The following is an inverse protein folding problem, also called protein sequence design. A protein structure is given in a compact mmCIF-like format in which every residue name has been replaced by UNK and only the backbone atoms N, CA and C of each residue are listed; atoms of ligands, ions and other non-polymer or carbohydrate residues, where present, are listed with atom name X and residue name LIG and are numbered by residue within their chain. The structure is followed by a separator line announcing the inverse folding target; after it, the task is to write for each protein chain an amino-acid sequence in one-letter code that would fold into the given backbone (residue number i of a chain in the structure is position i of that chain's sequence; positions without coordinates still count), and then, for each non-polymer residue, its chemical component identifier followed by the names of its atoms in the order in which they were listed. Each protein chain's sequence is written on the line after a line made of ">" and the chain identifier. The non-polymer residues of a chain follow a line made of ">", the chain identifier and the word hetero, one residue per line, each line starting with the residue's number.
data_IF_672346175571
#
_entry.id   IF_672346175571
#
_cell.length_a   1.000
_cell.length_b   1.000
_cell.length_c   1.000
_cell.angle_alpha   90.00
_cell.angle_beta   90.00
_cell.angle_gamma   90.00
#
_symmetry.space_group_name_H-M   'P 1'
#
loop_
_entity.id
_entity.type
_entity.pdbx_description
1 polymer ?
#
# COMPACT_ATOMS: atom_id res chain seq x y z
N UNK A 1 -32.74 -25.50 8.58
CA UNK A 1 -32.40 -24.30 9.88
C UNK A 1 -32.95 -23.42 10.13
N UNK A 2 -33.35 -23.61 11.30
CA UNK A 2 -34.78 -22.34 12.10
C UNK A 2 -33.05 -21.90 12.57
N UNK A 3 -31.99 -20.89 11.80
CA UNK A 3 -31.40 -19.63 12.34
C UNK A 3 -31.61 -18.93 12.98
N UNK A 4 -31.65 -19.09 14.07
CA UNK A 4 -31.64 -17.55 15.49
C UNK A 4 -30.53 -16.81 14.67
N UNK A 5 -30.89 -15.65 14.13
CA UNK A 5 -29.63 -14.38 13.62
C UNK A 5 -29.24 -13.76 14.87
N UNK A 6 -28.07 -13.40 14.94
CA UNK A 6 -27.10 -12.36 16.65
C UNK A 6 -26.50 -11.56 15.46
N UNK A 7 -26.79 -9.99 15.32
CA UNK A 7 -26.21 -8.89 15.46
C UNK A 7 -25.05 -8.01 16.60
N UNK A 8 -23.87 -8.17 16.29
CA UNK A 8 -23.24 -7.76 17.00
C UNK A 8 -23.03 -5.89 16.72
N UNK A 9 -23.27 -5.40 17.84
CA UNK A 9 -23.85 -4.00 17.52
C UNK A 9 -22.75 -2.70 18.38
N UNK A 10 -21.41 -3.46 18.01
CA UNK A 10 -20.19 -2.76 17.86
C UNK A 10 -19.70 -2.12 19.43
N UNK A 11 -18.68 -1.06 19.37
CA UNK A 11 -18.08 -0.84 21.19
C UNK A 11 -19.11 -0.18 21.37
N UNK A 12 -19.92 -1.01 23.16
CA UNK A 12 -20.30 -0.24 23.48
C UNK A 12 -21.95 -0.63 23.60
N UNK A 13 -22.36 -1.47 22.78
CA UNK A 13 -23.69 -2.24 23.24
C UNK A 13 -23.79 -3.75 22.05
N UNK A 14 -24.48 -4.38 23.05
CA UNK A 14 -24.59 -5.80 23.14
C UNK A 14 -24.87 -6.51 22.04
N UNK A 15 -24.74 -7.41 21.29
CA UNK A 15 -25.04 -8.21 20.64
C UNK A 15 -26.63 -9.16 20.42
N UNK A 16 -27.42 -9.34 19.99
CA UNK A 16 -28.72 -8.99 20.19
C UNK A 16 -29.50 -10.31 19.54
N UNK A 17 -30.03 -11.30 19.55
CA UNK A 17 -31.23 -12.24 18.45
C UNK A 17 -32.14 -11.50 18.05
N UNK A 18 -31.88 -11.94 17.10
CA UNK A 18 -32.97 -11.51 16.13
C UNK A 18 -34.36 -12.27 15.51
N UNK A 19 -35.14 -11.88 15.95
CA UNK A 19 -36.95 -13.27 16.13
C UNK A 19 -37.67 -12.00 15.84
N UNK A 20 -38.15 -11.71 14.76
CA UNK A 20 -39.09 -11.00 14.10
C UNK A 20 -38.88 -9.12 15.15
N UNK A 21 -38.64 -7.96 14.38
CA UNK A 21 -38.32 -6.69 15.16
C UNK A 21 -39.10 -6.17 14.74
N UNK A 22 -40.15 -5.09 15.80
CA UNK A 22 -39.51 -4.07 16.35
C UNK A 22 -38.88 -3.54 17.45
N UNK A 23 -38.25 -2.46 17.62
CA UNK A 23 -37.48 -1.78 19.06
C UNK A 23 -37.52 -2.53 20.19
N UNK A 24 -39.37 -3.00 20.12
CA UNK A 24 -39.38 -3.25 21.48
C UNK A 24 -39.27 -4.54 21.94
N UNK A 25 -39.46 -5.44 20.59
CA UNK A 25 -39.30 -7.02 21.59
C UNK A 25 -37.91 -7.66 21.85
N UNK A 26 -37.19 -7.34 22.23
CA UNK A 26 -35.64 -7.12 22.47
C UNK A 26 -35.85 -7.99 24.04
N UNK A 27 -36.15 -9.22 24.02
CA UNK A 27 -36.41 -9.67 25.87
C UNK A 27 -34.87 -10.36 25.88
N UNK A 28 -33.75 -10.95 25.21
CA UNK A 28 -32.86 -11.73 25.59
C UNK A 28 -32.42 -11.46 27.07
N UNK A 29 -32.06 -12.23 27.97
CA UNK A 29 -31.68 -12.11 29.14
C UNK A 29 -29.96 -12.13 29.37
N UNK A 30 -29.35 -12.57 28.55
CA UNK A 30 -28.22 -12.80 28.21
C UNK A 30 -27.00 -11.58 27.47
N UNK A 31 -25.70 -11.20 27.74
CA UNK A 31 -25.31 -10.15 27.24
C UNK A 31 -24.24 -10.33 26.55
N UNK A 32 -23.52 -9.79 25.23
CA UNK A 32 -22.16 -10.31 24.42
C UNK A 32 -21.69 -8.61 23.91
N UNK A 33 -20.91 -8.28 24.62
CA UNK A 33 -19.50 -6.92 23.94
C UNK A 33 -19.06 -7.95 22.63
N UNK A 34 -18.37 -8.78 23.09
CA UNK A 34 -18.21 -9.92 21.49
C UNK A 34 -18.71 -11.22 21.89
N UNK A 35 -18.30 -11.94 20.57
CA UNK A 35 -19.03 -13.51 20.45
C UNK A 35 -18.04 -14.32 19.66
N UNK A 36 -17.71 -15.46 19.56
CA UNK A 36 -17.23 -16.41 18.76
C UNK A 36 -17.28 -17.80 19.30
N UNK A 37 -17.78 -18.50 18.46
CA UNK A 37 -17.79 -20.08 18.32
C UNK A 37 -16.46 -20.82 18.42
N UNK A 38 -15.90 -21.58 19.76
CA UNK A 38 -14.48 -22.07 19.39
C UNK A 38 -14.61 -23.75 19.80
N UNK A 39 -13.45 -24.29 19.82
CA UNK A 39 -13.61 -25.79 20.31
C UNK A 39 -12.76 -25.75 21.12
N UNK A 40 -13.76 -26.20 22.27
CA UNK A 40 -13.23 -26.90 23.46
C UNK A 40 -12.99 -28.18 23.54
N UNK A 41 -11.70 -28.71 22.96
CA UNK A 41 -11.47 -30.20 22.74
C UNK A 41 -12.07 -30.56 21.74
N UNK A 42 -13.11 -31.69 21.84
CA UNK A 42 -14.18 -32.40 21.24
C UNK A 42 -15.60 -31.79 21.13
N UNK A 43 -15.86 -30.27 22.23
CA UNK A 43 -17.29 -30.06 22.31
C UNK A 43 -17.67 -28.40 21.98
N UNK A 44 -17.74 -28.47 20.64
CA UNK A 44 -18.51 -27.35 20.17
C UNK A 44 -18.81 -26.03 21.12
N UNK A 45 -18.37 -24.67 21.42
CA UNK A 45 -18.65 -24.14 22.86
C UNK A 45 -18.90 -22.77 21.90
N UNK A 46 -19.83 -21.87 22.88
CA UNK A 46 -19.62 -20.13 22.59
C UNK A 46 -19.23 -19.79 23.22
N UNK A 47 -18.00 -18.75 23.23
CA UNK A 47 -17.16 -17.87 24.10
C UNK A 47 -17.77 -17.08 23.76
N UNK A 48 -18.08 -15.86 24.65
CA UNK A 48 -18.29 -14.50 24.98
C UNK A 48 -17.61 -13.45 26.13
N UNK A 49 -17.28 -11.81 25.90
CA UNK A 49 -17.09 -11.12 26.61
C UNK A 49 -18.38 -9.98 27.26
N UNK A 50 -18.22 -10.25 28.46
CA UNK A 50 -19.28 -9.56 29.14
C UNK A 50 -19.22 -8.50 29.38
N UNK A 51 -19.95 -7.74 29.52
CA UNK A 51 -19.74 -5.96 29.82
C UNK A 51 -19.71 -5.64 30.75
N UNK A 52 -19.91 -6.07 32.08
CA UNK A 52 -19.53 -6.39 33.10
C UNK A 52 -17.78 -6.69 33.48
N UNK A 53 -17.63 -7.48 33.13
CA UNK A 53 -16.31 -8.60 32.97
C UNK A 53 -15.05 -8.50 31.63
N UNK A 54 -14.76 -7.25 31.09
CA UNK A 54 -14.73 -6.49 29.52
C UNK A 54 -12.91 -7.27 29.63
N UNK A 55 -12.37 -7.61 31.02
CA UNK A 55 -11.13 -8.76 30.64
C UNK A 55 -11.19 -10.54 30.34
N UNK A 56 -12.45 -10.48 30.51
CA UNK A 56 -12.85 -12.22 30.97
C UNK A 56 -13.19 -12.83 29.65
N UNK A 57 -13.03 -14.00 29.78
CA UNK A 57 -14.01 -14.67 28.66
C UNK A 57 -14.88 -15.98 28.99
N UNK A 58 -16.03 -15.59 28.80
CA UNK A 58 -16.79 -16.61 29.85
C UNK A 58 -17.26 -17.72 28.57
N UNK A 59 -17.62 -18.55 28.93
CA UNK A 59 -17.78 -20.26 27.55
C UNK A 59 -19.51 -20.62 28.43
N UNK A 60 -20.05 -20.47 27.28
CA UNK A 60 -21.73 -21.51 27.52
C UNK A 60 -21.29 -23.02 27.84
N UNK A 61 -22.19 -23.07 28.59
CA UNK A 61 -21.73 -24.93 29.20
C UNK A 61 -22.80 -25.54 28.17
N UNK A 62 -23.74 -24.88 26.99
CA UNK A 62 -25.06 -25.26 26.79
C UNK A 62 -24.97 -26.33 26.20
N UNK A 63 -25.62 -28.00 25.54
CA UNK A 63 -25.25 -28.71 24.34
C UNK A 63 -26.02 -28.14 23.24
N UNK A 64 -27.07 -27.12 22.99
CA UNK A 64 -28.23 -27.42 22.39
C UNK A 64 -28.36 -25.37 22.13
N UNK A 65 -30.14 -25.07 22.52
CA UNK A 65 -29.92 -23.36 22.19
C UNK A 65 -29.42 -23.08 23.68
N UNK A 66 -28.59 -21.82 22.89
CA UNK A 66 -27.84 -21.19 23.85
C UNK A 66 -28.94 -20.64 24.93
N UNK A 67 -28.44 -20.92 26.05
CA UNK A 67 -29.87 -19.94 27.28
C UNK A 67 -28.65 -19.14 28.02
N UNK A 68 -28.79 -18.97 29.31
CA UNK A 68 -27.80 -18.01 30.26
C UNK A 68 -26.82 -19.05 31.39
N UNK A 69 -26.37 -19.89 30.45
CA UNK A 69 -25.74 -20.59 31.29
C UNK A 69 -24.51 -20.70 30.64
N UNK A 70 -23.52 -19.56 31.78
CA UNK A 70 -22.35 -19.03 31.32
C UNK A 70 -21.45 -19.30 32.74
N UNK A 71 -20.27 -20.03 32.62
CA UNK A 71 -19.59 -20.14 33.52
C UNK A 71 -17.92 -20.31 33.27
N UNK A 72 -17.09 -20.34 33.69
CA UNK A 72 -15.79 -21.42 34.14
C UNK A 72 -15.17 -19.73 33.60
N UNK A 73 -15.42 -18.55 33.46
CA UNK A 73 -14.70 -17.65 32.90
C UNK A 73 -13.07 -16.92 33.08
N UNK A 74 -12.31 -17.25 31.93
CA UNK A 74 -11.10 -17.01 32.24
C UNK A 74 -10.52 -15.84 31.75
N UNK A 75 -9.42 -15.46 32.55
CA UNK A 75 -9.17 -14.14 32.36
C UNK A 75 -7.53 -13.87 31.12
N UNK A 76 -8.20 -13.04 30.21
CA UNK A 76 -6.90 -12.90 28.99
C UNK A 76 -5.93 -11.90 29.57
N UNK A 77 -4.15 -12.48 29.84
CA UNK A 77 -4.03 -11.07 30.27
C UNK A 77 -4.33 -10.70 31.88
N UNK A 78 -3.94 -9.39 31.86
CA UNK A 78 -4.24 -8.84 33.38
C UNK A 78 -5.60 -7.82 33.29
N UNK A 79 -6.40 -7.37 34.22
CA UNK A 79 -7.43 -6.37 34.25
C UNK A 79 -7.08 -5.28 33.85
N UNK A 80 -5.96 -4.73 32.92
CA UNK A 80 -5.96 -3.24 33.19
C UNK A 80 -6.69 -3.07 31.71
N UNK A 81 -6.63 -3.63 30.43
CA UNK A 81 -6.91 -3.59 29.14
C UNK A 81 -8.26 -4.51 29.08
N UNK A 82 -8.86 -3.80 28.01
CA UNK A 82 -10.70 -4.60 27.76
C UNK A 82 -10.18 -5.30 26.29
N UNK A 83 -10.81 -6.48 26.42
CA UNK A 83 -10.91 -7.00 24.81
C UNK A 83 -12.06 -6.79 23.79
N UNK A 84 -11.52 -6.57 22.90
CA UNK A 84 -11.83 -5.65 21.76
C UNK A 84 -12.61 -6.69 20.61
N UNK A 85 -12.11 -8.33 20.72
CA UNK A 85 -12.25 -8.86 20.11
C UNK A 85 -12.20 -10.05 20.04
N UNK A 86 -13.56 -10.94 19.70
CA UNK A 86 -13.28 -12.89 19.60
C UNK A 86 -13.13 -13.07 18.21
N UNK A 87 -12.01 -14.24 18.14
CA UNK A 87 -11.79 -14.76 16.92
C UNK A 87 -11.37 -16.10 17.01
N UNK A 88 -11.89 -16.72 16.26
CA UNK A 88 -11.43 -18.64 16.05
C UNK A 88 -10.72 -18.86 15.01
N UNK A 89 -9.53 -19.94 15.07
CA UNK A 89 -8.99 -20.35 14.02
C UNK A 89 -8.31 -21.57 14.00
N UNK A 90 -8.81 -22.59 13.73
CA UNK A 90 -8.62 -23.99 13.62
C UNK A 90 -9.12 -24.54 14.98
N UNK A 91 -9.90 -24.51 15.80
CA UNK A 91 -10.61 -24.37 16.75
C UNK A 91 -9.88 -23.84 18.16
N UNK A 92 -9.08 -23.23 17.70
CA UNK A 92 -8.48 -22.37 18.83
C UNK A 92 -8.96 -20.81 18.73
N UNK A 93 -9.31 -20.39 20.47
CA UNK A 93 -9.76 -18.87 20.53
C UNK A 93 -8.88 -18.03 21.04
N UNK A 94 -8.78 -16.75 19.91
CA UNK A 94 -8.17 -15.93 20.06
C UNK A 94 -8.55 -14.90 20.88
N UNK A 95 -8.20 -13.85 21.88
CA UNK A 95 -8.72 -12.97 22.32
C UNK A 95 -8.01 -11.38 21.88
N UNK A 96 -8.78 -10.96 21.21
CA UNK A 96 -7.86 -9.09 20.80
C UNK A 96 -8.47 -8.72 21.94
N UNK A 97 -6.92 -7.92 22.53
CA UNK A 97 -7.44 -6.83 23.48
C UNK A 97 -6.75 -5.29 23.21
N UNK A 98 -6.67 -4.47 23.99
CA UNK A 98 -6.31 -3.10 23.60
C UNK A 98 -4.51 -3.12 23.61
N UNK A 99 -4.09 -3.95 24.12
CA UNK A 99 -2.60 -4.26 24.76
C UNK A 99 -2.21 -5.23 23.15
N UNK A 100 -2.60 -6.63 23.16
CA UNK A 100 -2.29 -7.59 22.53
C UNK A 100 -3.21 -8.65 21.62
N UNK A 101 -2.98 -9.68 21.43
CA UNK A 101 -3.81 -11.18 20.86
C UNK A 101 -3.27 -11.51 22.14
N UNK A 102 -4.12 -12.53 22.81
CA UNK A 102 -3.65 -14.06 23.60
C UNK A 102 -4.38 -14.82 22.85
N UNK A 103 -3.65 -16.36 22.74
CA UNK A 103 -3.97 -17.80 22.34
C UNK A 103 -4.56 -17.83 23.71
N UNK A 104 -5.88 -18.63 23.23
CA UNK A 104 -6.37 -19.68 24.63
C UNK A 104 -6.12 -21.17 24.54
N UNK A 105 -5.12 -22.07 25.11
CA UNK A 105 -5.01 -23.32 24.74
C UNK A 105 -6.55 -23.92 25.67
N UNK A 106 -6.47 -25.31 25.34
CA UNK A 106 -7.09 -25.99 25.56
C UNK A 106 -7.74 -26.11 26.89
N UNK A 107 -6.63 -25.95 28.28
CA UNK A 107 -6.77 -25.53 29.46
C UNK A 107 -7.00 -24.22 30.03
N UNK A 108 -7.39 -23.26 28.65
CA UNK A 108 -7.88 -21.99 28.81
C UNK A 108 -6.43 -21.20 29.76
N UNK A 109 -5.65 -21.41 29.47
CA UNK A 109 -4.28 -20.68 29.56
C UNK A 109 -4.14 -19.76 28.78
N UNK A 110 -4.23 -18.32 29.16
CA UNK A 110 -4.21 -17.26 27.64
C UNK A 110 -2.50 -16.88 27.76
N UNK A 111 -1.93 -17.03 26.53
CA UNK A 111 -0.95 -16.85 26.26
C UNK A 111 -0.63 -15.72 25.38
N UNK A 112 0.22 -14.52 25.73
CA UNK A 112 0.09 -13.62 24.64
C UNK A 112 0.59 -13.84 23.27
N UNK A 113 0.26 -14.06 22.38
CA UNK A 113 0.68 -14.10 20.82
C UNK A 113 1.65 -13.51 20.35
N UNK A 114 1.60 -11.74 20.59
CA UNK A 114 2.66 -11.31 20.24
C UNK A 114 3.24 -10.34 21.24
N UNK A 115 4.18 -11.19 21.66
CA UNK A 115 4.64 -10.46 23.00
C UNK A 115 5.62 -9.25 23.11
N UNK A 116 6.21 -8.50 21.91
CA UNK A 116 6.17 -7.72 21.96
C UNK A 116 5.86 -6.45 21.54
N UNK A 117 4.23 -6.38 21.30
CA UNK A 117 3.08 -5.26 21.37
C UNK A 117 2.82 -5.18 23.04
N UNK A 118 3.65 -5.45 23.41
CA UNK A 118 3.04 -4.93 25.14
C UNK A 118 3.17 -3.84 25.30
N UNK A 119 2.46 -3.59 26.56
CA UNK A 119 1.68 -2.05 27.17
C UNK A 119 2.45 -0.95 26.62
N UNK A 120 3.53 -0.72 25.90
CA UNK A 120 3.59 0.82 25.33
C UNK A 120 2.56 1.05 24.17
N UNK A 121 1.97 0.54 23.78
CA UNK A 121 1.05 0.39 22.60
C UNK A 121 -0.19 0.37 22.79
N UNK A 122 -0.82 0.34 24.24
CA UNK A 122 -2.22 0.25 24.66
C UNK A 122 -2.92 1.34 23.20
N UNK A 123 -4.19 1.02 23.23
CA UNK A 123 -5.50 1.96 22.47
C UNK A 123 -6.18 1.38 22.41
N UNK A 124 -7.57 1.61 22.78
CA UNK A 124 -8.88 1.41 22.81
C UNK A 124 -9.76 0.97 21.82
N UNK A 125 -8.89 0.79 20.21
CA UNK A 125 -9.26 0.70 18.77
C UNK A 125 -8.54 -0.83 18.97
N UNK A 126 -7.54 -1.10 19.32
CA UNK A 126 -6.59 -2.46 18.80
C UNK A 126 -7.23 -3.40 19.27
N UNK A 127 -7.19 -4.42 18.03
CA UNK A 127 -7.88 -5.50 17.61
C UNK A 127 -9.39 -5.43 17.29
N UNK A 128 -9.61 -4.54 16.74
CA UNK A 128 -11.61 -3.96 16.57
C UNK A 128 -11.30 -4.19 15.03
N UNK A 129 -11.80 -4.91 14.36
CA UNK A 129 -11.88 -5.47 12.98
C UNK A 129 -11.02 -6.77 12.80
N UNK A 130 -10.40 -7.33 13.58
CA UNK A 130 -9.09 -8.06 13.32
C UNK A 130 -10.18 -9.21 12.77
N UNK A 131 -9.53 -10.27 11.87
CA UNK A 131 -10.01 -11.28 11.41
C UNK A 131 -8.97 -12.60 11.49
N UNK A 132 -9.44 -13.65 11.32
CA UNK A 132 -9.00 -15.46 10.73
C UNK A 132 -8.98 -15.25 9.43
N UNK A 133 -7.85 -15.79 8.76
CA UNK A 133 -7.54 -16.55 7.24
C UNK A 133 -6.83 -17.46 7.39
N UNK A 134 -7.77 -18.82 7.38
CA UNK A 134 -6.69 -20.43 7.45
C UNK A 134 -6.16 -20.25 8.69
N UNK A 135 -4.85 -20.63 8.88
CA UNK A 135 -4.10 -20.78 10.15
C UNK A 135 -3.88 -19.56 10.89
N UNK A 136 -4.22 -18.66 10.34
CA UNK A 136 -3.28 -17.02 10.78
C UNK A 136 -4.54 -16.00 11.41
N UNK A 137 -4.03 -15.42 12.15
CA UNK A 137 -4.94 -14.06 12.86
C UNK A 137 -4.10 -13.00 12.33
N UNK A 138 -5.00 -12.12 12.13
CA UNK A 138 -4.91 -10.72 11.23
C UNK A 138 -5.18 -9.70 12.34
N UNK A 139 -4.16 -9.08 13.37
CA UNK A 139 -4.46 -8.38 14.35
C UNK A 139 -4.04 -6.59 14.18
N UNK A 140 -5.09 -6.11 14.45
CA UNK A 140 -5.34 -4.66 13.69
C UNK A 140 -4.84 -3.70 14.85
N UNK A 141 -3.84 -2.74 14.53
CA UNK A 141 -3.10 -2.09 16.26
C UNK A 141 -3.03 -0.78 15.16
N UNK A 142 -3.42 0.29 16.03
CA UNK A 142 -3.06 1.62 16.33
C UNK A 142 -1.23 1.78 15.38
N UNK A 143 -1.65 1.84 14.05
CA UNK A 143 -0.29 2.20 12.76
C UNK A 143 0.39 0.91 11.85
N UNK A 144 -0.31 -0.13 12.48
CA UNK A 144 0.22 -1.46 11.96
C UNK A 144 -1.04 -2.47 12.12
N UNK A 145 -0.57 -3.34 10.76
CA UNK A 145 -1.66 -4.78 10.71
C UNK A 145 -0.44 -5.61 10.92
N UNK A 146 -0.80 -6.67 12.19
CA UNK A 146 -0.02 -8.01 12.12
C UNK A 146 -0.54 -9.52 11.68
N UNK A 147 0.32 -10.27 11.81
CA UNK A 147 -0.37 -11.42 11.35
C UNK A 147 0.59 -12.54 12.57
N UNK A 148 -0.47 -13.04 12.93
CA UNK A 148 0.38 -14.26 14.10
C UNK A 148 -0.25 -15.55 13.49
N UNK A 149 0.35 -16.18 12.63
CA UNK A 149 0.43 -17.31 12.67
C UNK A 149 0.68 -18.82 13.32
N UNK A 150 -0.30 -19.73 13.57
CA UNK A 150 -0.71 -20.36 14.91
C UNK A 150 0.88 -21.42 15.02
N UNK A 151 1.60 -21.67 15.71
CA UNK A 151 2.56 -22.12 15.99
C UNK A 151 3.92 -21.49 15.32
N UNK A 152 4.12 -20.84 14.41
CA UNK A 152 4.80 -19.77 13.73
C UNK A 152 5.34 -18.45 14.09
N UNK A 153 5.02 -17.62 14.68
CA UNK A 153 4.72 -16.46 15.56
C UNK A 153 4.67 -15.31 14.69
N UNK A 154 4.45 -13.98 15.27
CA UNK A 154 3.98 -13.10 14.58
C UNK A 154 4.63 -11.54 14.05
N UNK A 155 4.58 -11.27 12.40
CA UNK A 155 5.25 -10.53 12.00
C UNK A 155 3.81 -9.34 11.27
N UNK A 156 4.37 -8.15 11.29
CA UNK A 156 3.86 -7.00 10.54
C UNK A 156 3.94 -7.58 9.06
N UNK A 157 2.47 -6.35 8.68
CA UNK A 157 2.12 -7.56 7.17
C UNK A 157 1.69 -6.03 6.03
N UNK A 158 1.01 -4.91 7.21
CA UNK A 158 0.14 -3.80 6.57
C UNK A 158 1.48 -2.84 5.71
N UNK A 159 0.52 -2.20 4.94
CA UNK A 159 1.35 -0.83 4.40
C UNK A 159 2.35 -0.34 4.73
N UNK A 160 2.38 -0.03 6.17
CA UNK A 160 3.47 0.39 7.32
C UNK A 160 4.99 -0.48 6.76
N UNK A 161 4.80 -1.74 6.37
CA UNK A 161 5.77 -2.30 6.04
C UNK A 161 6.43 -1.74 4.38
N UNK A 162 5.39 -1.54 3.83
CA UNK A 162 6.31 -0.80 2.48
C UNK A 162 7.04 0.06 2.68
N UNK A 163 8.36 -0.28 2.33
CA UNK A 163 9.78 0.71 2.31
C UNK A 163 9.90 2.49 1.64
N UNK A 164 9.24 1.62 0.28
CA UNK A 164 9.66 2.78 -1.13
C UNK A 164 8.29 4.04 -0.98
N UNK A 165 7.41 3.90 0.17
CA UNK A 165 6.06 4.71 -0.47
C UNK A 165 6.60 5.85 1.09
N UNK A 166 6.91 7.30 0.40
CA UNK A 166 6.62 8.27 1.05
C UNK A 166 5.65 9.33 0.97
N UNK A 167 4.79 10.11 1.88
CA UNK A 167 4.69 11.37 1.62
C UNK A 167 4.94 11.94 0.74
N UNK A 168 4.02 12.75 -0.31
CA UNK A 168 4.26 14.00 -1.12
C UNK A 168 3.34 14.74 -1.21
N UNK A 169 3.15 16.28 -0.84
CA UNK A 169 2.19 16.98 -0.14
C UNK A 169 1.18 17.39 -1.79
N UNK A 170 1.59 16.53 -2.68
CA UNK A 170 1.07 16.85 -4.04
C UNK A 170 -0.49 15.65 -4.25
N UNK A 171 0.15 15.13 -3.65
CA UNK A 171 -1.03 13.62 -3.71
C UNK A 171 -1.95 13.54 -2.88
N UNK A 172 -2.81 14.41 -2.66
CA UNK A 172 -3.99 14.35 -1.96
C UNK A 172 -4.58 12.80 -1.82
N UNK A 173 -4.76 12.57 -0.36
CA UNK A 173 -4.49 11.14 0.30
C UNK A 173 -3.87 9.64 -0.36
N UNK A 174 -2.42 9.91 -0.87
CA UNK A 174 -1.74 8.99 -1.80
C UNK A 174 -0.69 9.13 -0.18
N UNK A 175 -0.54 10.11 0.71
CA UNK A 175 0.63 10.11 1.88
C UNK A 175 0.07 9.85 2.89
N UNK A 176 -1.35 8.80 3.18
CA UNK A 176 -1.71 8.62 4.15
C UNK A 176 -2.46 7.50 4.78
N UNK A 177 -2.69 7.11 3.58
CA UNK A 177 -2.91 5.41 3.76
C UNK A 177 -1.95 5.03 4.45
N UNK A 178 -0.61 4.80 4.49
CA UNK A 178 0.37 4.21 4.79
C UNK A 178 0.29 4.74 6.83
N UNK A 179 0.42 5.62 6.54
CA UNK A 179 -0.16 6.18 8.30
C UNK A 179 -1.87 6.25 8.58
N UNK A 180 -1.98 5.88 8.00
CA UNK A 180 -3.85 5.57 8.61
C UNK A 180 -3.76 4.33 9.21
N UNK A 181 -4.78 3.89 10.50
CA UNK A 181 -4.77 3.08 11.10
C UNK A 181 -5.63 1.64 10.83
N UNK A 182 -5.57 0.61 10.36
CA UNK A 182 -6.54 -0.29 10.12
C UNK A 182 -7.28 -0.77 10.99
N UNK A 183 -8.76 -0.59 10.37
CA UNK A 183 -9.96 -0.51 11.16
C UNK A 183 -10.69 -1.71 11.14
N UNK A 184 -11.07 -2.29 9.99
CA UNK A 184 -11.84 -3.47 9.42
C UNK A 184 -11.16 -4.17 8.79
N UNK A 185 -11.34 -5.40 8.97
CA UNK A 185 -11.30 -6.36 7.83
C UNK A 185 -12.09 -7.79 7.38
N UNK A 186 -12.15 -8.41 6.35
CA UNK A 186 -13.00 -9.51 6.20
C UNK A 186 -12.22 -10.79 4.87
N UNK A 187 -12.37 -11.74 5.43
CA UNK A 187 -11.40 -12.36 4.04
C UNK A 187 -13.26 -12.79 3.37
N UNK A 188 -12.28 -12.73 2.23
CA UNK A 188 -13.32 -13.65 1.07
C UNK A 188 -12.81 -14.51 -0.04
N UNK A 189 -13.13 -15.75 0.07
CA UNK A 189 -11.90 -16.66 -0.55
C UNK A 189 -10.38 -16.44 0.10
N UNK A 190 -9.79 -16.71 -1.37
CA UNK A 190 -8.37 -16.34 -0.86
C UNK A 190 -8.03 -14.80 -0.63
N UNK A 191 -8.71 -13.74 -0.84
CA UNK A 191 -8.58 -12.22 -0.72
C UNK A 191 -8.95 -11.99 0.85
N UNK A 192 -8.30 -11.14 1.00
CA UNK A 192 -8.96 -10.17 2.25
C UNK A 192 -9.08 -8.32 1.85
N UNK A 193 -9.90 -8.12 2.37
CA UNK A 193 -10.36 -6.78 2.35
C UNK A 193 -10.13 -5.83 3.21
N UNK A 194 -9.49 -4.95 3.81
CA UNK A 194 -10.05 -4.22 4.84
C UNK A 194 -9.67 -2.31 4.78
N UNK A 195 -10.07 -1.71 5.81
CA UNK A 195 -9.99 -0.50 5.64
C UNK A 195 -8.88 0.23 6.41
N UNK A 196 -8.29 1.17 5.96
CA UNK A 196 -7.18 1.97 6.46
C UNK A 196 -7.54 3.41 6.54
N UNK A 197 -7.72 3.48 7.67
CA UNK A 197 -8.68 4.80 8.21
C UNK A 197 -7.47 6.11 8.42
N UNK A 198 -7.64 7.00 8.03
CA UNK A 198 -6.70 8.63 7.69
C UNK A 198 -7.59 9.45 8.09
N UNK A 199 -7.54 10.08 8.77
CA UNK A 199 -8.22 11.50 8.88
C UNK A 199 -9.93 11.21 8.66
N UNK A 200 -10.00 11.96 7.77
CA UNK A 200 -11.67 12.09 7.08
C UNK A 200 -11.41 10.64 5.87
N UNK A 201 -10.67 10.24 5.64
CA UNK A 201 -10.91 9.46 4.22
C UNK A 201 -10.38 7.87 4.62
N UNK A 202 -11.25 6.65 3.80
CA UNK A 202 -10.82 5.73 4.37
C UNK A 202 -9.99 4.96 2.84
N UNK A 203 -9.29 4.24 3.22
CA UNK A 203 -8.69 3.04 1.82
C UNK A 203 -8.84 2.03 1.95
N UNK A 204 -9.49 1.42 1.24
CA UNK A 204 -10.19 0.08 0.84
C UNK A 204 -8.75 -0.48 0.16
N UNK A 205 -8.32 -1.51 1.21
CA UNK A 205 -7.23 -2.53 0.40
C UNK A 205 -7.88 -3.49 0.25
N UNK A 206 -7.46 -4.22 -0.83
CA UNK A 206 -7.65 -5.88 -1.07
C UNK A 206 -6.26 -5.85 -1.12
N UNK A 207 -6.29 -7.28 -0.61
CA UNK A 207 -5.08 -8.07 -0.79
C UNK A 207 -5.12 -9.44 -0.94
N UNK A 208 -3.84 -10.30 -1.30
CA UNK A 208 -3.84 -11.47 -0.94
C UNK A 208 -2.08 -11.78 -0.71
N UNK A 209 -2.16 -13.81 -0.59
CA UNK A 209 -1.23 -13.76 -0.52
C UNK A 209 -0.23 -14.15 -1.79
N UNK A 210 1.11 -14.08 -2.10
CA UNK A 210 1.52 -14.52 -3.24
C UNK A 210 1.41 -16.03 -3.10
N UNK A 211 1.62 -15.84 -4.99
CA UNK A 211 1.27 -17.27 -5.50
C UNK A 211 2.48 -17.70 -6.32
N UNK A 212 2.79 -19.07 -6.77
CA UNK A 212 3.95 -18.81 -7.72
C UNK A 212 3.67 -18.39 -8.63
N UNK A 213 5.01 -17.84 -9.26
CA UNK A 213 4.52 -16.68 -10.88
C UNK A 213 4.16 -15.25 -10.15
N UNK A 214 4.20 -15.09 -9.02
CA UNK A 214 4.42 -13.56 -8.56
C UNK A 214 5.46 -12.59 -8.37
N UNK A 215 5.78 -11.19 -8.76
CA UNK A 215 7.11 -10.61 -9.15
C UNK A 215 7.57 -10.43 -7.17
N UNK A 216 8.87 -11.07 -7.40
CA UNK A 216 9.33 -10.63 -5.86
C UNK A 216 9.21 -9.76 -5.06
N UNK A 217 9.23 -10.25 -3.71
CA UNK A 217 8.58 -8.65 -2.35
C UNK A 217 7.82 -9.77 -0.90
N UNK A 218 7.09 -9.12 -0.38
CA UNK A 218 6.73 -9.00 0.75
C UNK A 218 5.41 -10.04 0.45
N UNK A 219 5.16 -10.99 1.66
CA UNK A 219 4.58 -12.09 1.38
C UNK A 219 2.88 -11.75 0.33
N UNK A 220 2.63 -10.55 0.70
CA UNK A 220 1.28 -10.03 0.51
C UNK A 220 1.14 -8.93 -0.68
N UNK A 221 0.56 -9.32 -1.72
CA UNK A 221 0.15 -8.05 -2.88
C UNK A 221 -1.03 -7.24 -2.03
N UNK A 222 -0.78 -6.20 -2.34
CA UNK A 222 -1.65 -5.31 -1.54
C UNK A 222 -1.96 -3.96 -2.88
N UNK A 223 -3.29 -3.92 -3.22
CA UNK A 223 -3.95 -2.78 -4.02
C UNK A 223 -5.06 -2.12 -3.00
N UNK A 224 -4.51 -0.80 -3.37
CA UNK A 224 -5.88 0.52 -2.93
C UNK A 224 -6.54 0.28 -3.79
N UNK A 225 -7.87 -0.30 -3.99
CA UNK A 225 -9.20 -0.36 -4.75
C UNK A 225 -10.03 1.08 -4.82
N UNK A 226 -10.17 1.51 -3.76
CA UNK A 226 -10.75 3.09 -3.68
C UNK A 226 -10.31 3.21 -2.49
N UNK A 227 -10.50 4.64 -2.72
CA UNK A 227 -10.54 5.70 -1.24
C UNK A 227 -11.83 6.30 -1.47
N UNK A 228 -12.37 6.72 -0.05
CA UNK A 228 -13.85 6.58 0.52
C UNK A 228 -14.01 7.53 1.41
N UNK A 229 -14.82 7.99 1.86
CA UNK A 229 -14.96 8.63 3.05
C UNK A 229 -14.94 7.66 3.84
N UNK A 230 -14.51 8.65 5.18
CA UNK A 230 -14.07 7.91 6.45
C UNK A 230 -15.56 6.81 6.99
N UNK A 231 -14.76 5.15 6.82
CA UNK A 231 -15.52 4.24 7.04
C UNK A 231 -15.73 3.59 8.57
N UNK A 232 -16.60 2.97 8.80
CA UNK A 232 -16.01 2.62 10.33
C UNK A 232 -16.96 1.05 10.27
N UNK A 233 -16.91 0.63 8.93
CA UNK A 233 -17.80 -0.98 9.23
C UNK A 233 -17.52 -1.79 7.48
N UNK A 234 -17.06 -2.88 7.57
CA UNK A 234 -16.75 -3.85 6.74
C UNK A 234 -17.67 -5.13 6.94
N UNK A 235 -18.30 -5.92 5.91
CA UNK A 235 -18.85 -7.06 5.97
C UNK A 235 -19.10 -7.44 4.75
N UNK A 236 -19.44 -9.01 4.70
CA UNK A 236 -19.63 -9.45 3.39
C UNK A 236 -20.77 -10.35 3.35
N UNK A 237 -21.58 -10.86 2.50
CA UNK A 237 -23.16 -11.36 2.42
C UNK A 237 -22.63 -12.48 1.72
N UNK A 238 -24.00 -13.34 1.97
CA UNK A 238 -23.97 -14.44 1.23
C UNK A 238 -23.80 -14.62 -0.17
N UNK A 239 -24.04 -13.40 -0.81
CA UNK A 239 -23.83 -12.83 -2.39
C UNK A 239 -22.66 -12.44 -3.21
N UNK A 240 -22.02 -13.14 -2.37
CA UNK A 240 -20.25 -12.31 -2.38
C UNK A 240 -20.56 -10.30 -2.30
N UNK A 241 -21.05 -9.62 -2.00
CA UNK A 241 -21.32 -8.51 -1.78
C UNK A 241 -20.55 -7.81 -0.63
N UNK A 242 -19.40 -6.90 -0.86
CA UNK A 242 -18.72 -6.43 0.15
C UNK A 242 -19.77 -4.94 0.68
N UNK A 243 -19.51 -4.80 1.27
CA UNK A 243 -20.59 -3.82 2.44
C UNK A 243 -20.02 -2.84 3.12
N UNK A 244 -20.16 -1.50 2.85
CA UNK A 244 -18.49 -0.60 3.53
C UNK A 244 -19.64 0.32 4.31
N UNK A 245 -19.92 0.56 5.51
CA UNK A 245 -20.60 1.55 6.26
C UNK A 245 -19.75 2.74 6.60
N UNK A 246 -20.47 3.98 5.97
CA UNK A 246 -19.45 4.94 6.27
C UNK A 246 -19.74 5.63 7.65
N UNK A 247 -19.10 6.65 7.93
CA UNK A 247 -18.81 7.07 9.50
C UNK A 247 -19.94 8.22 9.64
N UNK A 248 -20.52 8.73 8.42
CA UNK A 248 -21.59 9.49 8.77
C UNK A 248 -22.32 9.32 10.53
N UNK A 249 -22.33 10.58 11.13
CA UNK A 249 -23.63 10.36 12.25
C UNK A 249 -24.95 11.20 11.81
N UNK A 250 -24.76 11.59 10.57
CA UNK A 250 -26.59 11.57 9.92
C UNK A 250 -27.07 10.76 9.61
N UNK A 251 -28.15 10.58 10.95
CA UNK A 251 -29.58 9.67 10.86
C UNK A 251 -30.11 9.16 9.23
N UNK A 252 -30.00 10.49 8.87
CA UNK A 252 -30.83 10.63 7.54
C UNK A 252 -30.03 10.36 5.97
N UNK A 253 -28.64 10.56 5.86
CA UNK A 253 -27.88 9.98 5.16
C UNK A 253 -27.29 8.62 5.53
N UNK A 254 -28.25 7.61 4.52
CA UNK A 254 -27.46 6.23 4.20
C UNK A 254 -26.16 6.14 3.25
N UNK A 255 -24.91 6.41 4.53
CA UNK A 255 -24.16 6.33 3.93
C UNK A 255 -23.16 4.72 3.89
N UNK A 256 -24.17 4.34 3.13
CA UNK A 256 -23.76 2.43 2.60
C UNK A 256 -23.08 2.28 1.38
N UNK A 257 -21.70 1.76 1.22
CA UNK A 257 -21.40 1.46 -0.55
C UNK A 257 -20.98 -0.35 -0.29
N UNK A 258 -21.56 -0.53 -1.93
CA UNK A 258 -21.77 -2.14 -1.89
C UNK A 258 -20.65 -2.03 -2.94
N UNK A 259 -19.52 -3.17 -3.15
CA UNK A 259 -18.80 -3.82 -3.77
C UNK A 259 -19.39 -5.12 -4.33
N UNK A 260 -20.17 -5.40 -5.60
CA UNK A 260 -19.90 -7.31 -5.81
C UNK A 260 -18.33 -7.87 -5.95
N UNK A 261 -17.71 -8.81 -5.35
CA UNK A 261 -17.04 -9.41 -5.91
C UNK A 261 -17.25 -10.80 -6.21
N UNK A 262 -16.04 -11.30 -7.30
CA UNK A 262 -16.90 -12.36 -8.11
C UNK A 262 -17.02 -14.01 -7.20
N UNK A 263 -16.88 -14.69 -7.11
CA UNK A 263 -17.09 -15.89 -6.78
C UNK A 263 -15.85 -16.44 -5.61
N UNK A 264 -14.87 -16.41 -5.66
CA UNK A 264 -13.44 -16.72 -5.60
C UNK A 264 -12.91 -15.33 -4.75
N UNK A 265 -14.05 -14.52 -4.33
CA UNK A 265 -13.91 -13.03 -3.69
C UNK A 265 -12.56 -12.04 -4.41
N UNK A 266 -12.53 -12.28 -5.43
CA UNK A 266 -11.67 -10.81 -6.46
C UNK A 266 -13.27 -9.93 -6.62
N UNK A 267 -12.46 -8.77 -6.95
CA UNK A 267 -13.36 -7.80 -7.62
C UNK A 267 -14.22 -8.49 -8.99
N UNK A 268 -15.70 -8.44 -9.04
CA UNK A 268 -16.11 -8.86 -10.19
C UNK A 268 -16.13 -7.75 -11.66
N UNK A 269 -14.97 -7.78 -12.37
CA UNK A 269 -14.41 -7.91 -12.98
C UNK A 269 -15.03 -8.24 -14.65
N UNK A 270 -16.13 -9.09 -14.22
CA UNK A 270 -16.76 -9.56 -15.21
C UNK A 270 -17.78 -9.04 -15.34
N UNK A 271 -18.50 -8.31 -14.90
CA UNK A 271 -20.18 -7.55 -14.89
C UNK A 271 -19.67 -6.45 -14.51
N UNK A 272 -18.40 -5.77 -13.78
CA UNK A 272 -18.42 -4.14 -13.47
C UNK A 272 -17.22 -4.17 -13.55
N UNK A 273 -16.08 -3.18 -14.28
CA UNK A 273 -15.56 -2.70 -15.08
C UNK A 273 -15.00 -1.13 -14.35
N UNK A 274 -15.61 -0.41 -13.36
CA UNK A 274 -15.24 0.78 -12.91
C UNK A 274 -16.76 1.52 -13.26
N UNK A 275 -16.69 2.82 -13.03
CA UNK A 275 -17.02 3.94 -12.88
C UNK A 275 -17.62 4.53 -14.45
N UNK A 276 -18.56 4.81 -15.05
CA UNK A 276 -19.06 6.22 -16.18
C UNK A 276 -18.73 7.87 -15.52
N UNK A 277 -17.97 8.33 -16.51
CA UNK A 277 -18.21 9.48 -16.31
C UNK A 277 -16.99 10.01 -14.66
N UNK A 278 -15.87 9.17 -14.52
CA UNK A 278 -15.12 9.13 -13.21
C UNK A 278 -13.79 9.32 -13.41
N UNK A 279 -12.84 10.02 -13.06
CA UNK A 279 -11.68 9.94 -13.39
C UNK A 279 -10.64 9.22 -12.07
N UNK A 280 -10.01 8.37 -11.85
CA UNK A 280 -9.28 7.32 -11.05
C UNK A 280 -7.69 7.41 -11.91
N UNK A 281 -6.92 7.65 -10.43
CA UNK A 281 -5.79 7.68 -10.28
C UNK A 281 -4.71 6.17 -9.39
N UNK A 282 -3.58 6.08 -10.40
CA UNK A 282 -3.15 4.71 -9.99
C UNK A 282 -1.59 5.20 -9.89
N UNK A 283 -1.48 5.67 -8.32
CA UNK A 283 -0.17 6.18 -8.25
C UNK A 283 0.98 5.08 -7.31
N UNK A 284 2.28 5.17 -8.06
CA UNK A 284 3.32 3.87 -8.10
C UNK A 284 3.88 4.32 -6.89
N UNK A 285 4.99 3.50 -6.70
CA UNK A 285 6.05 3.58 -5.33
C UNK A 285 7.16 4.95 -5.95
N UNK A 286 7.53 5.73 -5.18
CA UNK A 286 8.97 6.26 -5.70
C UNK A 286 9.99 5.76 -5.95
N UNK A 287 10.67 5.82 -7.22
CA UNK A 287 11.93 5.23 -7.51
C UNK A 287 13.36 6.23 -7.22
N UNK A 288 14.38 5.80 -6.69
CA UNK A 288 15.48 6.69 -7.29
C UNK A 288 16.38 5.22 -7.80
N UNK A 289 16.40 5.57 -8.76
CA UNK A 289 17.46 4.47 -9.10
C UNK A 289 18.94 4.43 -9.37
N UNK A 290 19.56 5.90 -8.73
CA UNK A 290 20.78 6.26 -8.42
C UNK A 290 20.80 6.26 -7.19
N UNK A 291 22.39 6.62 -6.70
CA UNK A 291 22.53 7.44 -4.94
C UNK A 291 21.34 8.32 -4.97
N UNK A 292 21.03 8.74 -3.97
CA UNK A 292 19.81 9.62 -4.05
C UNK A 292 20.87 11.02 -4.49
N UNK A 293 22.23 11.57 -4.18
CA UNK A 293 22.55 12.58 -5.25
C UNK A 293 23.11 12.50 -6.44
N UNK A 294 22.51 11.39 -7.52
CA UNK A 294 22.62 10.96 -8.49
C UNK A 294 21.74 11.43 -9.18
N UNK A 295 21.50 12.36 -10.49
CA UNK A 295 20.56 12.78 -11.08
C UNK A 295 20.45 11.41 -12.77
N UNK A 296 18.85 10.99 -12.60
CA UNK A 296 19.00 9.95 -13.88
C UNK A 296 17.90 11.03 -15.19
N UNK A 297 17.62 10.55 -16.03
CA UNK A 297 17.48 11.40 -17.48
C UNK A 297 16.59 9.88 -17.31
N UNK A 298 15.01 11.04 -18.12
CA UNK A 298 13.80 9.70 -18.25
C UNK A 298 13.89 10.33 -19.74
N UNK A 299 13.26 8.98 -20.27
CA UNK A 299 13.35 8.72 -21.59
C UNK A 299 12.40 8.26 -22.70
N UNK A 300 11.78 7.52 -21.82
CA UNK A 300 10.19 7.23 -22.20
C UNK A 300 9.45 6.60 -21.25
N UNK A 301 8.13 6.61 -21.16
CA UNK A 301 7.78 5.47 -20.57
C UNK A 301 6.17 4.78 -21.36
N UNK A 302 6.38 3.57 -21.26
CA UNK A 302 5.63 2.60 -22.13
C UNK A 302 4.68 1.60 -21.49
N UNK A 303 3.61 1.71 -22.12
CA UNK A 303 2.43 1.03 -21.08
C UNK A 303 1.73 0.26 -22.30
N UNK A 304 1.54 -0.73 -21.79
CA UNK A 304 0.53 -1.98 -22.72
C UNK A 304 -0.21 -2.23 -22.09
N UNK A 305 -1.30 -1.58 -23.43
CA UNK A 305 -3.10 -2.20 -22.75
C UNK A 305 -3.74 -3.25 -24.09
N UNK A 306 -4.60 -3.91 -23.00
CA UNK A 306 -5.65 -4.89 -23.66
C UNK A 306 -6.78 -4.50 -23.65
N UNK A 307 -7.79 -4.84 -24.58
CA UNK A 307 -9.22 -4.74 -24.28
C UNK A 307 -9.78 -3.33 -24.79
N UNK A 308 -11.12 -2.84 -24.32
CA UNK A 308 -11.63 -1.97 -24.74
C UNK A 308 -11.11 -0.51 -24.41
N UNK A 309 -10.43 -0.06 -24.98
CA UNK A 309 -9.86 1.16 -25.21
C UNK A 309 -10.47 2.33 -25.70
N UNK A 310 -10.84 3.25 -25.96
CA UNK A 310 -11.43 4.18 -26.44
C UNK A 310 -11.40 5.72 -25.95
N UNK A 311 -11.96 6.79 -27.16
CA UNK A 311 -12.72 7.98 -26.86
C UNK A 311 -13.15 8.13 -25.18
N UNK A 312 -13.59 7.16 -25.01
CA UNK A 312 -14.68 7.28 -23.89
C UNK A 312 -13.76 6.91 -22.19
N UNK A 313 -12.52 5.88 -22.71
CA UNK A 313 -11.87 5.94 -21.98
C UNK A 313 -10.32 5.87 -22.24
N UNK A 314 -9.54 6.97 -21.21
CA UNK A 314 -8.43 7.41 -21.81
C UNK A 314 -7.61 7.17 -20.83
N UNK A 315 -6.51 6.75 -20.97
CA UNK A 315 -5.11 6.74 -20.04
C UNK A 315 -3.96 7.47 -20.42
N UNK A 316 -4.11 8.42 -19.31
CA UNK A 316 -2.85 10.05 -19.33
C UNK A 316 -1.82 8.86 -18.58
N UNK A 317 -0.33 8.99 -19.04
CA UNK A 317 0.81 8.66 -18.30
C UNK A 317 1.32 10.17 -17.90
N UNK A 318 1.66 9.99 -16.27
CA UNK A 318 1.95 11.02 -15.40
C UNK A 318 3.17 10.79 -14.89
N UNK A 319 4.05 11.45 -14.08
CA UNK A 319 5.42 11.56 -13.40
C UNK A 319 5.44 12.81 -12.31
N UNK A 320 5.59 12.24 -11.11
CA UNK A 320 6.08 13.23 -10.53
C UNK A 320 7.44 13.52 -10.16
N UNK A 321 8.10 14.44 -10.38
CA UNK A 321 9.58 14.15 -10.43
C UNK A 321 9.49 15.16 -9.10
N UNK A 322 10.98 14.63 -8.20
CA UNK A 322 11.62 14.87 -6.85
C UNK A 322 10.40 15.51 -6.06
N UNK A 323 10.32 16.65 -5.56
CA UNK A 323 8.96 17.12 -4.44
C UNK A 323 8.35 17.86 -5.35
N UNK A 324 8.36 17.83 -6.54
CA UNK A 324 6.96 18.58 -7.38
C UNK A 324 5.37 18.45 -6.86
N UNK A 325 4.89 19.35 -6.93
CA UNK A 325 3.53 19.21 -5.98
C UNK A 325 2.62 18.70 -7.47
N UNK A 326 2.72 18.95 -8.60
CA UNK A 326 2.07 18.55 -9.53
C UNK A 326 2.55 17.08 -10.69
N UNK A 327 1.77 16.29 -11.21
CA UNK A 327 2.00 15.41 -12.21
C UNK A 327 2.03 16.15 -13.28
N UNK A 328 3.28 16.34 -14.05
CA UNK A 328 4.00 16.04 -15.83
C UNK A 328 3.25 15.04 -16.18
N UNK A 329 2.53 15.31 -17.45
CA UNK A 329 1.73 14.65 -18.52
C UNK A 329 2.74 14.07 -19.48
N UNK A 330 2.92 13.04 -19.52
CA UNK A 330 4.08 12.40 -20.94
C UNK A 330 3.42 11.81 -21.89
N UNK A 331 3.33 12.99 -23.22
CA UNK A 331 2.57 12.99 -24.31
C UNK A 331 1.60 12.92 -23.94
N UNK A 332 0.09 12.62 -24.69
CA UNK A 332 -0.74 12.67 -25.41
C UNK A 332 -1.84 11.51 -24.82
N UNK A 333 -2.67 11.58 -24.07
CA UNK A 333 -3.90 10.19 -23.86
C UNK A 333 -3.71 9.30 -25.06
N UNK A 334 -4.13 8.10 -24.20
CA UNK A 334 -4.15 7.00 -24.98
C UNK A 334 -5.83 6.17 -24.82
N UNK A 335 -5.81 6.40 -26.19
CA UNK A 335 -7.35 6.11 -26.50
C UNK A 335 -7.60 4.73 -27.06
N UNK A 336 -6.45 4.12 -27.05
CA UNK A 336 -6.78 2.73 -27.86
C UNK A 336 -5.89 1.64 -27.29
N UNK A 337 -5.97 0.18 -27.48
CA UNK A 337 -5.55 -0.76 -26.87
C UNK A 337 -3.73 -1.28 -27.55
N UNK A 338 -2.74 -1.46 -27.62
CA UNK A 338 -1.71 -1.62 -27.68
C UNK A 338 -0.28 -1.35 -27.31
N UNK A 339 0.77 -1.60 -27.44
CA UNK A 339 2.08 -1.12 -26.74
C UNK A 339 2.24 0.44 -27.01
N UNK A 340 1.85 1.24 -26.55
CA UNK A 340 2.56 2.53 -26.48
C UNK A 340 3.54 3.13 -26.02
N UNK A 341 4.29 3.68 -26.47
CA UNK A 341 5.56 5.01 -25.97
C UNK A 341 5.59 5.97 -25.99
N UNK A 342 5.50 6.57 -24.86
CA UNK A 342 5.80 8.26 -24.84
C UNK A 342 7.31 8.48 -24.72
N UNK A 343 7.76 9.44 -24.77
CA UNK A 343 9.12 10.30 -25.01
C UNK A 343 8.73 11.34 -24.61
N UNK A 344 9.61 10.83 -23.40
CA UNK A 344 9.82 12.76 -22.96
C UNK A 344 10.48 13.71 -24.36
N UNK A 345 10.60 15.07 -24.27
CA UNK A 345 11.29 16.01 -25.13
C UNK A 345 12.57 16.14 -23.91
N UNK A 346 13.56 16.21 -24.87
CA UNK A 346 14.86 15.94 -24.60
C UNK A 346 15.37 17.32 -23.93
N UNK A 347 15.96 17.76 -22.93
CA UNK A 347 16.89 19.25 -22.11
C UNK A 347 15.55 19.65 -22.02
N UNK A 348 14.35 19.58 -21.27
CA UNK A 348 13.06 20.08 -20.75
C UNK A 348 13.34 19.70 -19.37
N UNK A 349 12.24 18.65 -18.84
CA UNK A 349 11.83 18.28 -17.89
C UNK A 349 12.25 16.80 -16.99
N UNK A 350 12.99 16.45 -18.05
CA UNK A 350 13.38 15.10 -18.17
C UNK A 350 14.54 14.25 -17.28
N UNK A 351 15.27 15.19 -16.36
CA UNK A 351 16.08 15.02 -15.78
C UNK A 351 15.15 15.17 -14.13
N UNK A 352 15.91 14.25 -13.16
CA UNK A 352 15.35 13.93 -12.08
C UNK A 352 16.67 13.20 -11.04
N UNK A 353 16.19 13.42 -9.70
CA UNK A 353 17.00 12.33 -8.88
C UNK A 353 15.93 10.84 -8.27
N UNK A 354 14.66 12.02 -8.42
CA UNK A 354 13.45 10.84 -7.62
C UNK A 354 12.45 10.96 -8.88
N UNK A 355 11.43 9.71 -8.73
CA UNK A 355 10.25 9.55 -9.81
C UNK A 355 9.43 8.87 -8.77
N UNK A 356 7.80 8.81 -9.49
CA UNK A 356 6.91 8.04 -9.22
C UNK A 356 6.28 8.16 -10.51
N UNK A 357 5.95 7.16 -11.35
CA UNK A 357 4.68 6.94 -11.96
C UNK A 357 3.40 7.45 -11.74
N UNK A 358 2.91 7.91 -12.23
CA UNK A 358 0.97 7.96 -12.04
C UNK A 358 0.40 7.90 -13.54
N UNK A 359 -0.29 7.52 -13.53
CA UNK A 359 -1.51 7.21 -14.08
C UNK A 359 -3.11 7.61 -13.67
N UNK A 360 -3.31 7.98 -15.26
CA UNK A 360 -4.66 9.36 -14.86
C UNK A 360 -5.81 8.46 -15.75
N UNK A 361 -6.87 7.71 -15.42
CA UNK A 361 -7.86 6.94 -16.28
C UNK A 361 -8.68 8.09 -16.03
N UNK A 362 -9.49 8.23 -17.27
CA UNK A 362 -10.47 9.30 -17.54
C UNK A 362 -11.65 8.63 -18.51
N UNK A 363 -12.65 8.08 -17.70
CA UNK A 363 -14.19 7.96 -18.07
C UNK A 363 -15.32 8.86 -18.40
N UNK A 364 -16.21 8.81 -19.60
CA UNK A 364 -17.01 9.87 -19.73
C UNK A 364 -18.17 8.94 -19.76
N UNK A 365 -19.25 9.70 -19.79
CA UNK A 365 -20.68 9.16 -19.70
C UNK A 365 -21.22 8.59 -20.47
N UNK A 366 -20.34 7.96 -21.66
CA UNK A 366 -20.88 6.84 -22.72
C UNK A 366 -19.55 5.79 -22.35
N UNK A 367 -18.75 5.71 -21.37
CA UNK A 367 -18.33 4.46 -21.01
C UNK A 367 -19.35 3.56 -20.54
N UNK A 368 -18.93 2.17 -20.56
CA UNK A 368 -20.28 1.08 -20.34
C UNK A 368 -19.10 0.31 -19.81
N UNK A 369 -18.95 0.39 -17.82
CA UNK A 369 -18.53 -0.67 -17.09
C UNK A 369 -18.94 -2.15 -17.55
N UNK A 370 -20.15 -2.19 -18.09
CA UNK A 370 -20.83 -3.73 -17.98
C UNK A 370 -19.85 -4.50 -19.30
N UNK A 371 -19.69 -3.42 -20.24
CA UNK A 371 -19.16 -4.61 -21.56
C UNK A 371 -17.64 -3.88 -22.04
N UNK A 372 -17.56 -2.71 -21.23
CA UNK A 372 -15.66 -2.32 -21.55
C UNK A 372 -15.03 -2.61 -20.64
N UNK A 373 -13.53 -3.10 -21.36
CA UNK A 373 -12.77 -3.55 -20.40
C UNK A 373 -11.84 -3.27 -20.76
N UNK A 374 -11.21 -1.84 -20.65
CA UNK A 374 -9.83 -1.30 -20.53
C UNK A 374 -8.88 -2.01 -19.52
N UNK A 375 -8.08 -2.76 -20.09
CA UNK A 375 -6.91 -3.41 -19.40
C UNK A 375 -6.03 -2.76 -19.39
N UNK A 376 -5.14 -2.51 -18.18
CA UNK A 376 -3.55 -2.47 -18.16
C UNK A 376 -3.03 -3.88 -17.64
N UNK A 377 -2.00 -4.00 -18.95
CA UNK A 377 -0.71 -5.19 -18.44
C UNK A 377 0.41 -4.26 -17.71
N UNK A 378 1.34 -3.82 -18.29
CA UNK A 378 2.53 -3.53 -17.72
C UNK A 378 2.58 -2.03 -17.84
N UNK A 379 3.76 -1.25 -17.45
CA UNK A 379 4.20 -0.16 -16.77
C UNK A 379 5.13 -0.28 -17.14
N UNK A 380 6.39 0.69 -18.35
CA UNK A 380 7.93 0.96 -17.73
C UNK A 380 8.36 1.91 -18.14
N UNK A 381 9.30 2.70 -17.20
CA UNK A 381 9.90 3.81 -17.22
C UNK A 381 11.42 3.40 -17.61
N UNK A 382 11.59 3.59 -18.99
CA UNK A 382 13.22 3.94 -19.27
C UNK A 382 13.67 5.24 -18.76
N UNK A 383 15.10 5.38 -18.19
CA UNK A 383 15.93 5.89 -17.69
C UNK A 383 17.24 5.20 -17.83
N UNK A 384 18.05 7.22 -18.12
CA UNK A 384 19.17 6.92 -18.57
C UNK A 384 20.28 7.65 -17.55
N UNK A 385 21.33 6.77 -17.33
CA UNK A 385 22.48 7.42 -16.12
C UNK A 385 22.92 8.52 -17.46
N UNK A 386 23.96 9.73 -16.91
CA UNK A 386 24.29 10.32 -17.73
C UNK A 386 26.26 9.57 -18.53
N UNK A 387 26.28 9.98 -19.77
CA UNK A 387 27.70 9.46 -20.05
C UNK A 387 28.60 9.60 -19.04
N UNK A 388 29.75 9.00 -19.10
CA UNK A 388 30.70 9.77 -18.58
C UNK A 388 32.30 9.78 -19.28
N UNK A 389 32.69 11.04 -19.82
CA UNK A 389 33.44 11.39 -20.71
C UNK A 389 34.54 11.64 -19.91
N UNK A 390 35.65 11.10 -20.27
CA UNK A 390 37.23 10.76 -19.89
C UNK A 390 37.80 11.57 -20.83
N UNK A 391 38.69 12.85 -20.39
CA UNK A 391 39.47 13.78 -21.32
C UNK A 391 40.61 14.07 -20.85
N UNK A 392 41.89 13.36 -21.67
CA UNK A 392 42.99 13.40 -21.08
C UNK A 392 43.79 14.63 -21.57
N UNK A 393 43.98 15.78 -21.15
CA UNK A 393 44.51 17.27 -21.51
C UNK A 393 46.24 16.74 -21.32
N UNK A 394 47.10 17.25 -21.95
CA UNK A 394 48.37 17.41 -21.59
C UNK A 394 48.79 18.69 -20.84
N UNK A 395 49.56 18.58 -19.55
CA UNK A 395 50.10 19.40 -18.78
C UNK A 395 51.23 20.19 -19.52
N UNK A 396 51.07 20.77 -20.28
CA UNK A 396 52.03 21.43 -21.37
C UNK A 396 51.79 23.16 -21.03
N UNK A 397 52.80 23.94 -21.25
CA UNK A 397 52.18 25.33 -22.30
C UNK A 397 52.21 24.97 -23.41
N UNK A 398 51.02 26.26 -23.31
CA UNK A 398 50.56 26.36 -25.04
C UNK A 398 50.94 28.39 -25.35
N UNK A 399 50.49 28.64 -25.95
CA UNK A 399 51.13 29.70 -26.68
C UNK A 399 49.63 30.54 -25.80
N UNK A 400 50.62 31.70 -24.90
CA UNK A 400 50.05 32.66 -24.08
C UNK A 400 49.04 32.11 -22.66
N UNK A 401 49.66 30.50 -22.19
CA UNK A 401 49.25 30.15 -21.10
C UNK A 401 49.80 29.27 -20.43
N UNK A 402 50.17 29.41 -19.16
CA UNK A 402 51.26 28.52 -18.75
C UNK A 402 50.64 27.11 -18.20
N UNK A 403 51.53 25.89 -18.17
CA UNK A 403 50.42 24.81 -17.80
C UNK A 403 50.10 24.78 -16.04
N UNK A 404 50.34 25.35 -15.10
CA UNK A 404 49.88 26.23 -14.35
C UNK A 404 48.58 26.98 -14.58
N UNK A 405 48.52 27.50 -15.06
CA UNK A 405 46.91 28.17 -15.30
C UNK A 405 46.16 27.26 -16.12
N UNK A 406 46.69 26.51 -17.26
CA UNK A 406 45.56 25.21 -17.43
C UNK A 406 45.28 24.59 -16.15
N UNK A 407 45.84 24.09 -15.87
CA UNK A 407 45.73 23.07 -14.17
C UNK A 407 44.71 24.22 -13.31
N UNK A 408 44.77 25.48 -13.47
CA UNK A 408 44.05 25.87 -11.94
C UNK A 408 42.80 26.41 -12.81
N UNK A 409 42.36 26.58 -14.14
CA UNK A 409 41.56 26.31 -14.81
C UNK A 409 40.36 25.61 -14.96
N UNK A 410 41.36 24.49 -15.16
CA UNK A 410 40.55 22.80 -14.83
C UNK A 410 39.93 22.63 -14.00
N UNK A 411 40.52 22.98 -12.58
CA UNK A 411 40.27 22.54 -11.25
C UNK A 411 39.54 23.52 -10.74
N UNK A 412 39.06 24.96 -11.53
CA UNK A 412 38.00 25.72 -11.43
C UNK A 412 37.12 25.27 -11.96
N UNK A 413 36.56 24.75 -12.98
CA UNK A 413 35.63 24.46 -13.59
C UNK A 413 35.10 23.38 -13.47
N UNK A 414 35.99 22.51 -12.19
CA UNK A 414 35.12 21.37 -11.10
C UNK A 414 33.70 21.90 -10.39
N UNK A 415 32.64 21.55 -10.85
CA UNK A 415 31.64 21.74 -10.04
C UNK A 415 30.88 22.71 -10.06
N UNK A 416 31.45 23.96 -11.15
CA UNK A 416 31.00 24.90 -11.25
C UNK A 416 29.79 24.63 -12.56
N UNK A 417 29.20 23.66 -12.46
CA UNK A 417 27.74 23.88 -13.38
C UNK A 417 28.30 23.01 -14.96
N UNK A 418 27.25 22.95 -15.95
CA UNK A 418 27.42 22.98 -17.45
C UNK A 418 28.33 23.27 -18.19
N UNK A 419 29.24 23.05 -18.62
CA UNK A 419 30.88 23.70 -19.73
C UNK A 419 30.57 22.89 -21.10
N UNK A 420 31.06 24.45 -21.95
CA UNK A 420 30.58 23.77 -23.32
C UNK A 420 31.96 23.25 -23.61
N UNK A 421 32.04 21.56 -24.31
CA UNK A 421 33.76 21.69 -24.67
C UNK A 421 33.81 21.67 -26.12
N UNK A 422 34.80 21.98 -27.04
CA UNK A 422 34.73 22.19 -28.07
C UNK A 422 35.74 20.92 -28.32
N UNK A 423 35.82 19.63 -29.28
CA UNK A 423 36.71 18.71 -29.40
C UNK A 423 38.02 19.15 -30.27
N UNK A 424 39.17 18.81 -30.34
CA UNK A 424 40.47 19.50 -30.90
C UNK A 424 39.81 18.61 -32.48
N UNK A 425 40.22 19.89 -33.36
CA UNK A 425 39.86 19.66 -35.11
C UNK A 425 38.40 19.19 -35.52
N UNK A 426 37.30 19.64 -34.12
CA UNK A 426 36.09 19.19 -34.72
C UNK A 426 35.40 20.83 -34.36
N UNK A 427 34.68 20.99 -35.13
CA UNK A 427 33.65 22.35 -34.85
C UNK A 427 32.47 22.08 -33.98
N UNK A 428 32.06 20.20 -33.90
CA UNK A 428 31.51 20.25 -32.85
C UNK A 428 31.40 20.64 -31.63
N UNK A 429 30.57 21.16 -30.85
CA UNK A 429 30.80 20.84 -29.42
C UNK A 429 29.69 20.42 -28.66
N UNK A 430 29.68 19.88 -27.13
CA UNK A 430 29.11 19.11 -26.68
C UNK A 430 29.12 20.02 -24.96
N UNK A 431 27.81 20.12 -24.39
CA UNK A 431 28.05 20.51 -23.27
C UNK A 431 27.88 19.27 -22.37
N UNK A 432 28.52 19.35 -20.91
CA UNK A 432 29.04 18.43 -19.77
C UNK A 432 29.49 19.14 -18.54
N UNK A 433 29.28 18.44 -17.76
CA UNK A 433 29.63 18.83 -16.03
C UNK A 433 30.95 18.41 -15.69
N UNK A 434 31.56 19.17 -15.73
CA UNK A 434 32.97 18.18 -14.70
C UNK A 434 32.98 18.29 -13.47
N UNK A 435 32.74 16.76 -12.73
CA UNK A 435 32.63 16.52 -11.69
C UNK A 435 34.02 15.72 -11.06
N UNK A 436 35.27 15.70 -11.87
CA UNK A 436 36.68 15.34 -11.63
C UNK A 436 37.43 15.95 -12.23
N UNK A 437 39.11 16.15 -11.68
CA UNK A 437 40.00 16.28 -11.90
C UNK A 437 41.36 16.11 -11.65
N UNK A 438 41.91 15.27 -11.78
CA UNK A 438 42.90 14.22 -12.05
C UNK A 438 44.34 14.20 -12.14
N UNK A 439 45.66 14.71 -11.78
CA UNK A 439 46.76 14.24 -12.48
C UNK A 439 46.76 12.86 -13.07
N UNK A 440 47.20 12.69 -14.33
CA UNK A 440 47.17 11.61 -14.87
C UNK A 440 48.57 11.38 -15.69
N UNK A 441 48.79 9.79 -15.87
CA UNK A 441 50.26 9.71 -16.76
C UNK A 441 49.63 8.82 -17.74
N UNK A 442 49.73 9.25 -19.22
CA UNK A 442 49.39 9.26 -20.59
C UNK A 442 50.53 8.32 -21.52
N UNK A 443 50.09 7.54 -22.14
CA UNK A 443 51.03 7.27 -23.20
C UNK A 443 51.81 7.71 -24.34
N UNK A 444 52.62 8.05 -24.62
CA UNK A 444 53.20 8.80 -25.93
C UNK A 444 54.11 7.98 -26.89
N UNK A 445 54.01 8.18 -27.77
CA UNK A 445 55.05 7.69 -28.97
C UNK A 445 56.70 7.88 -28.53
N UNK A 446 56.73 8.87 -27.24
CA UNK A 446 58.38 8.98 -26.54
C UNK A 446 58.11 8.45 -25.16
N UNK A 447 57.14 7.97 -24.72
CA UNK A 447 57.35 7.04 -23.31
C UNK A 447 55.91 7.79 -22.62
N UNK A 448 56.32 7.97 -20.84
CA UNK A 448 55.02 8.59 -20.90
C UNK A 448 54.66 10.05 -20.50
N UNK A 449 53.79 10.89 -20.52
CA UNK A 449 53.72 12.57 -20.13
C UNK A 449 52.69 12.82 -19.07
N UNK A 450 52.97 13.51 -18.55
CA UNK A 450 51.44 14.36 -18.01
C UNK A 450 50.64 14.57 -18.06
N UNK A 451 49.75 14.50 -17.98
CA UNK A 451 48.15 15.10 -18.07
C UNK A 451 47.56 15.35 -17.23
N UNK A 452 46.23 16.09 -17.35
CA UNK A 452 45.12 16.06 -16.83
C UNK A 452 44.40 15.41 -16.76
N UNK A 453 43.85 14.42 -16.44
CA UNK A 453 42.58 14.15 -16.75
C UNK A 453 40.82 14.17 -16.33
N UNK A 454 39.92 14.83 -16.68
CA UNK A 454 38.54 15.22 -16.33
C UNK A 454 37.84 14.64 -17.04
N UNK A 455 36.99 14.27 -15.54
CA UNK A 455 35.90 13.17 -15.74
C UNK A 455 34.78 14.26 -15.96
N UNK A 456 33.67 14.28 -17.13
CA UNK A 456 32.21 14.92 -17.76
C UNK A 456 31.40 14.40 -17.22
N UNK A 457 30.11 14.36 -16.47
CA UNK A 457 28.98 14.01 -16.96
C UNK A 457 28.28 14.49 -18.05
N UNK A 458 27.93 14.13 -18.76
CA UNK A 458 27.16 14.51 -20.35
C UNK A 458 25.68 13.77 -19.88
N UNK A 459 24.78 14.95 -20.05
CA UNK A 459 23.28 14.75 -20.86
C UNK A 459 22.88 14.46 -21.80
N UNK A 460 22.21 13.98 -22.81
CA UNK A 460 21.93 14.04 -23.86
C UNK A 460 20.66 15.26 -24.08
N UNK A 461 21.22 16.14 -25.00
CA UNK A 461 20.85 17.69 -25.03
C UNK A 461 19.89 17.32 -26.61
N UNK A 462 19.08 18.33 -27.09
CA UNK A 462 18.52 17.85 -28.26
C UNK A 462 19.29 17.63 -29.27
#
# INVERSE_FOLDING_TARGET
>A
VNGNWYAPMGSGASAQKLTGVTWADVTGTWKADHLSTYQKGVTPTVARVNSTTQHQVDFNEDTGAIGDNWANGQKAGDSSTKITELLEAQGLLFVCKEDSVYEFGVEAESRNAIPFLDRGKVDADNGKGSFAFGDEIVYMTKGDLWRYRIGRGALPIGLNTIRSWRKLPSIKGSSSAKDGRPAFGVSVGEYWYYLQNEGQLSYLIQARKRREGDPEGHELIQHSVLTIPLSKGLGVDSHNRLWIKGASTDETTRDIRVIQLAEDGSLDISNRKGQASANHKIDFDERNPGQPQDRVQLRRITVDTEGDWDATTSLQLKVLRNTSALAESVGDPITSASLTTRNWTLGTNDICYRFRPQLTLTTNSSYAPKTSDPALLRVIVGIRFPEIVRIVIPAKDAPGITALDIEQNLRRLQNQGVVTFRRPGDIATFSAEVFSVTDTMYATEKGFAHGLEIQCRRWITP
#
